data_IF_679873058961
#
_entry.id   IF_679873058961
#
_cell.length_a   1.000
_cell.length_b   1.000
_cell.length_c   1.000
_cell.angle_alpha   90.00
_cell.angle_beta   90.00
_cell.angle_gamma   90.00
#
_symmetry.space_group_name_H-M   'P 1'
#
loop_
_entity.id
_entity.type
_entity.pdbx_description
1 polymer ?
#
# COMPACT_ATOMS: atom_id res chain seq x y z
N UNK A 1 -3.37 -18.99 0.30
CA UNK A 1 -2.27 -19.04 -0.07
C UNK A 1 -2.36 -19.52 -1.67
N UNK A 2 -2.26 -19.79 -2.67
CA UNK A 2 -2.03 -20.03 -4.00
C UNK A 2 -1.15 -21.16 -4.40
N UNK A 3 -1.08 -21.67 -4.91
CA UNK A 3 -0.09 -23.73 -5.38
C UNK A 3 -0.35 -23.80 -6.62
N UNK A 4 0.30 -23.86 -7.49
CA UNK A 4 0.66 -24.92 -8.75
C UNK A 4 1.35 -26.03 -8.80
N UNK A 5 1.49 -27.09 -9.39
CA UNK A 5 2.09 -28.20 -8.66
C UNK A 5 2.89 -28.38 -7.91
N UNK A 6 2.40 -28.56 -6.74
CA UNK A 6 2.87 -28.43 -5.19
C UNK A 6 3.79 -26.91 -4.84
N UNK A 7 4.16 -26.12 -5.60
CA UNK A 7 4.82 -24.62 -5.39
C UNK A 7 3.60 -23.95 -5.15
N UNK A 8 4.12 -23.02 -3.70
CA UNK A 8 3.39 -22.03 -3.59
C UNK A 8 4.00 -20.68 -4.91
N UNK A 9 3.31 -20.54 -5.19
CA UNK A 9 3.19 -19.06 -6.17
C UNK A 9 2.55 -17.83 -5.98
N UNK A 10 1.59 -17.21 -4.98
CA UNK A 10 1.02 -16.13 -4.33
C UNK A 10 0.55 -16.59 -2.99
N UNK A 11 0.70 -15.68 -1.85
CA UNK A 11 -0.04 -15.73 -1.09
C UNK A 11 -0.71 -14.08 0.03
N UNK A 12 -1.86 -14.07 0.26
CA UNK A 12 -2.46 -12.89 0.91
C UNK A 12 -2.83 -12.87 2.31
N UNK A 13 -2.44 -12.12 3.44
CA UNK A 13 -3.03 -12.09 4.44
C UNK A 13 -4.26 -11.33 4.89
N UNK A 14 -5.57 -11.94 5.21
CA UNK A 14 -6.47 -11.03 5.40
C UNK A 14 -6.59 -11.15 7.02
N UNK A 15 -7.36 -10.05 7.18
CA UNK A 15 -7.53 -9.36 9.02
C UNK A 15 -9.13 -9.51 8.59
N UNK A 16 -9.71 -9.79 9.44
CA UNK A 16 -11.36 -9.76 9.60
C UNK A 16 -11.50 -8.77 10.73
N UNK A 17 -12.26 -7.59 10.76
CA UNK A 17 -12.53 -6.77 12.06
C UNK A 17 -14.04 -5.83 11.38
N UNK A 18 -14.76 -5.94 12.43
CA UNK A 18 -15.93 -5.51 12.71
C UNK A 18 -16.78 -6.27 11.45
N UNK A 19 -17.52 -5.25 10.62
CA UNK A 19 -18.22 -5.63 9.16
C UNK A 19 -17.02 -5.60 8.21
N UNK A 20 -15.96 -5.97 7.92
CA UNK A 20 -14.78 -5.82 6.96
C UNK A 20 -13.78 -6.43 7.71
N UNK A 21 -12.99 -7.24 5.93
CA UNK A 21 -11.73 -7.97 6.05
C UNK A 21 -11.04 -7.22 5.20
N UNK A 22 -9.96 -7.11 5.44
CA UNK A 22 -8.82 -6.10 5.35
C UNK A 22 -7.77 -7.13 4.54
N UNK A 23 -7.86 -6.47 3.09
CA UNK A 23 -6.07 -7.45 2.28
C UNK A 23 -5.07 -7.11 2.81
N UNK A 24 -4.40 -7.14 3.91
CA UNK A 24 -3.22 -6.34 4.82
C UNK A 24 -2.14 -6.88 4.27
N UNK A 25 -2.07 -7.90 3.60
CA UNK A 25 -0.81 -8.17 2.94
C UNK A 25 -0.78 -9.22 1.89
N UNK A 26 0.19 -8.92 0.73
CA UNK A 26 0.06 -9.81 -0.35
C UNK A 26 1.36 -9.81 -1.29
N UNK A 27 2.00 -11.54 -1.22
CA UNK A 27 3.13 -11.70 -1.73
C UNK A 27 3.66 -12.31 -3.35
N UNK A 28 3.72 -12.26 -4.47
CA UNK A 28 3.32 -13.25 -5.11
C UNK A 28 4.96 -13.73 -6.06
N UNK A 29 5.26 -14.71 -6.46
CA UNK A 29 6.39 -15.15 -7.21
C UNK A 29 6.72 -14.16 -8.24
N UNK A 30 8.01 -14.31 -8.90
CA UNK A 30 7.97 -13.50 -10.39
C UNK A 30 7.93 -14.33 -11.43
N UNK A 31 7.98 -15.77 -10.84
CA UNK A 31 7.71 -17.12 -11.76
C UNK A 31 6.28 -17.53 -11.67
N UNK A 32 5.38 -17.93 -13.19
CA UNK A 32 4.32 -18.12 -13.51
C UNK A 32 3.11 -17.53 -13.50
N UNK A 33 3.59 -15.89 -13.52
CA UNK A 33 2.39 -14.84 -13.57
C UNK A 33 1.50 -14.91 -14.34
N UNK A 34 1.61 -15.47 -15.27
CA UNK A 34 0.65 -15.50 -16.45
C UNK A 34 -0.33 -16.72 -15.82
N UNK A 35 -0.40 -17.43 -14.67
CA UNK A 35 -1.46 -17.73 -14.01
C UNK A 35 -2.14 -17.50 -13.47
N UNK A 36 -1.76 -15.80 -13.30
CA UNK A 36 -2.87 -14.83 -12.47
C UNK A 36 -3.18 -15.08 -11.31
N UNK A 37 -1.98 -15.84 -10.10
CA UNK A 37 -2.80 -16.08 -8.90
C UNK A 37 -2.82 -15.15 -7.92
N UNK A 38 -2.59 -13.84 -7.94
CA UNK A 38 -2.92 -12.62 -7.55
C UNK A 38 -4.70 -12.49 -7.36
N UNK A 39 -4.95 -12.64 -8.99
CA UNK A 39 -6.33 -12.24 -9.01
C UNK A 39 -7.12 -13.58 -8.75
N UNK A 40 -6.64 -15.17 -8.41
CA UNK A 40 -7.36 -16.01 -8.03
C UNK A 40 -7.72 -15.37 -6.23
N UNK A 41 -6.53 -15.56 -5.66
CA UNK A 41 -6.61 -15.30 -4.46
C UNK A 41 -7.26 -14.02 -3.73
N UNK A 42 -7.75 -12.83 -4.55
CA UNK A 42 -8.18 -11.62 -3.94
C UNK A 42 -9.62 -11.90 -4.19
N UNK A 43 -10.12 -13.03 -5.44
CA UNK A 43 -11.46 -13.21 -5.50
C UNK A 43 -11.50 -14.58 -4.48
N UNK A 44 -11.43 -15.01 -3.88
CA UNK A 44 -11.27 -16.34 -2.78
C UNK A 44 -11.48 -15.30 -1.50
N UNK A 45 -10.57 -14.04 -1.43
CA UNK A 45 -10.89 -13.37 -0.42
C UNK A 45 -12.11 -12.70 -0.39
N UNK A 46 -12.56 -12.38 -1.20
CA UNK A 46 -13.73 -11.88 -1.52
C UNK A 46 -15.10 -12.90 -1.38
N UNK A 47 -14.52 -13.80 -2.09
CA UNK A 47 -16.03 -15.18 -1.51
C UNK A 47 -15.83 -15.68 -0.32
N UNK A 48 -14.89 -15.71 0.28
CA UNK A 48 -14.91 -15.79 1.89
C UNK A 48 -15.37 -14.28 2.98
N UNK A 49 -15.33 -13.30 2.49
CA UNK A 49 -15.50 -11.96 3.39
C UNK A 49 -17.06 -12.11 3.16
N UNK A 50 -17.57 -12.85 1.53
CA UNK A 50 -19.11 -12.94 2.00
C UNK A 50 -19.83 -13.81 2.60
N UNK A 51 -19.43 -14.82 2.67
CA UNK A 51 -19.23 -16.36 3.60
C UNK A 51 -19.63 -15.70 5.26
N UNK A 52 -19.12 -14.93 5.55
CA UNK A 52 -18.75 -14.58 7.10
C UNK A 52 -19.62 -13.32 7.42
N UNK A 53 -20.21 -13.13 6.32
CA UNK A 53 -21.24 -12.13 6.54
C UNK A 53 -20.55 -10.66 6.65
N UNK A 54 -18.80 -10.80 6.25
CA UNK A 54 -18.88 -8.88 6.04
C UNK A 54 -18.96 -8.37 4.92
N UNK A 55 -19.60 -6.94 5.12
CA UNK A 55 -20.12 -5.59 4.21
C UNK A 55 -19.06 -5.72 3.35
N UNK A 56 -17.36 -5.14 3.88
CA UNK A 56 -16.52 -4.90 2.77
C UNK A 56 -15.05 -5.37 2.83
N UNK A 57 -15.08 -5.49 1.55
CA UNK A 57 -13.33 -6.26 1.69
C UNK A 57 -13.11 -5.12 1.19
N UNK A 58 -11.66 -4.46 2.12
CA UNK A 58 -11.50 -3.82 1.61
C UNK A 58 -9.61 -3.96 0.92
N UNK A 59 -9.49 -3.85 -0.18
CA UNK A 59 -7.96 -3.65 -0.91
C UNK A 59 -6.99 -2.71 -0.12
N UNK A 60 -7.40 -2.05 0.67
CA UNK A 60 -6.44 -0.53 1.36
C UNK A 60 -5.73 0.00 0.31
N UNK A 61 -5.03 0.99 1.05
CA UNK A 61 -4.68 2.34 -0.10
C UNK A 61 -3.68 1.90 -1.35
N UNK A 62 -4.29 2.74 -2.01
CA UNK A 62 -3.85 3.64 -3.42
C UNK A 62 -3.42 4.83 -3.46
N UNK A 63 -2.43 5.26 -4.39
CA UNK A 63 -2.15 6.53 -4.61
C UNK A 63 -3.83 7.20 -4.74
N UNK A 64 -3.42 8.66 -4.45
CA UNK A 64 -4.85 9.74 -5.16
C UNK A 64 -4.97 10.22 -6.41
N UNK A 65 -3.89 9.93 -6.82
CA UNK A 65 -3.84 10.90 -8.22
C UNK A 65 -3.65 10.04 -9.58
N UNK A 66 -4.34 8.77 -9.85
CA UNK A 66 -3.82 8.21 -10.51
C UNK A 66 -4.56 7.65 -12.08
N UNK A 67 -5.77 8.89 -12.30
CA UNK A 67 -6.19 8.25 -13.58
C UNK A 67 -5.38 8.79 -14.62
N UNK A 68 -4.99 9.71 -14.24
CA UNK A 68 -4.67 10.92 -15.43
C UNK A 68 -2.66 10.56 -15.48
N UNK A 69 -2.09 9.84 -14.44
CA UNK A 69 -0.87 9.24 -13.87
C UNK A 69 -0.47 8.19 -14.46
N UNK A 70 -0.84 7.60 -15.43
CA UNK A 70 -0.18 6.25 -16.02
C UNK A 70 1.46 5.72 -15.79
N UNK A 71 2.25 7.04 -15.83
CA UNK A 71 3.50 6.79 -15.47
C UNK A 71 4.29 6.36 -13.71
N UNK A 72 2.93 6.61 -12.80
CA UNK A 72 3.21 6.50 -11.53
C UNK A 72 3.92 4.76 -10.94
N UNK A 73 4.84 5.16 -10.36
CA UNK A 73 5.21 3.56 -9.87
C UNK A 73 4.46 2.60 -9.61
N UNK A 74 3.38 2.95 -9.04
CA UNK A 74 2.01 2.13 -8.01
C UNK A 74 0.85 2.05 -9.24
N UNK A 75 0.86 2.62 -10.20
CA UNK A 75 -0.49 2.84 -10.83
C UNK A 75 -0.96 1.23 -11.09
N UNK A 76 -0.25 0.60 -11.81
CA UNK A 76 -0.38 -1.19 -11.72
C UNK A 76 -0.99 -1.84 -10.47
N UNK A 77 -0.88 -1.13 -9.17
CA UNK A 77 -1.41 -1.86 -8.20
C UNK A 77 -2.74 -0.92 -8.23
N UNK A 78 -3.26 0.22 -8.72
CA UNK A 78 -4.15 0.99 -8.70
C UNK A 78 -5.05 -0.14 -10.09
N UNK A 79 -4.53 -0.27 -10.70
CA UNK A 79 -5.29 -0.65 -12.08
C UNK A 79 -5.93 -2.23 -11.47
N UNK A 80 -5.04 -2.91 -10.99
CA UNK A 80 -5.10 -4.38 -9.92
C UNK A 80 -6.37 -4.09 -9.34
N UNK A 81 -6.80 -3.12 -8.27
CA UNK A 81 -7.70 -3.11 -7.41
C UNK A 81 -8.93 -2.65 -8.04
N UNK A 82 -8.39 -2.06 -9.08
CA UNK A 82 -9.82 -1.12 -9.72
C UNK A 82 -10.72 -2.07 -10.33
N UNK A 83 -9.77 -3.18 -11.25
CA UNK A 83 -10.40 -4.13 -12.08
C UNK A 83 -11.32 -5.28 -11.48
N UNK A 84 -11.64 -5.46 -9.72
CA UNK A 84 -12.36 -5.28 -8.99
C UNK A 84 -13.50 -4.92 -8.74
N UNK A 85 -13.69 -3.79 -9.66
CA UNK A 85 -14.75 -2.60 -9.63
C UNK A 85 -14.72 -2.34 -8.14
N UNK A 86 -13.46 -1.79 -7.55
CA UNK A 86 -13.53 -1.75 -5.94
C UNK A 86 -13.69 0.23 -5.96
N UNK A 87 -14.44 0.44 -5.01
CA UNK A 87 -14.94 1.97 -4.98
C UNK A 87 -13.73 2.73 -4.01
N UNK A 88 -13.00 3.54 -4.90
CA UNK A 88 -12.23 4.70 -4.13
C UNK A 88 -13.13 5.32 -3.29
N UNK A 89 -12.06 5.05 -2.15
CA UNK A 89 -12.70 5.90 -0.88
C UNK A 89 -11.34 6.94 -0.14
N UNK A 90 -11.68 8.01 -0.51
CA UNK A 90 -10.89 8.85 0.41
C UNK A 90 -11.27 9.65 1.59
N UNK A 91 -10.58 8.99 2.82
CA UNK A 91 -10.68 9.40 4.33
C UNK A 91 -10.65 10.64 4.31
N UNK A 92 -10.74 11.84 5.79
CA UNK A 92 -10.08 12.56 5.92
C UNK A 92 -9.09 13.08 6.33
N UNK A 93 -8.41 12.12 5.72
CA UNK A 93 -6.72 12.02 6.07
C UNK A 93 -6.14 11.98 7.82
N UNK A 94 -5.22 12.96 8.00
CA UNK A 94 -4.64 12.89 9.45
C UNK A 94 -4.96 13.98 10.11
N UNK A 95 -5.68 14.22 11.10
CA UNK A 95 -5.91 15.06 11.66
C UNK A 95 -5.25 14.45 13.36
N UNK A 96 -4.43 16.28 13.34
CA UNK A 96 -3.38 16.74 14.54
C UNK A 96 -4.14 17.39 15.45
N UNK A 97 -3.62 16.62 16.99
CA UNK A 97 -4.00 17.61 17.80
C UNK A 97 -2.68 18.24 18.49
N UNK A 98 -2.75 19.08 18.52
CA UNK A 98 -1.09 19.82 19.33
C UNK A 98 -0.88 19.63 20.89
N UNK A 99 -0.79 18.64 21.45
CA UNK A 99 -1.08 18.79 23.01
C UNK A 99 0.24 19.80 23.55
N UNK A 100 1.16 19.77 23.06
CA UNK A 100 2.25 20.85 23.75
C UNK A 100 2.91 21.96 22.64
N UNK A 101 1.94 22.80 22.30
CA UNK A 101 2.64 23.67 21.16
C UNK A 101 4.21 23.77 20.70
N UNK A 102 4.92 24.10 22.67
CA UNK A 102 6.42 24.81 22.66
C UNK A 102 7.25 23.76 21.51
N UNK A 103 6.78 22.34 22.37
CA UNK A 103 7.78 21.16 22.28
C UNK A 103 7.32 20.64 20.50
N UNK A 104 6.38 21.16 20.28
CA UNK A 104 6.19 20.94 19.31
C UNK A 104 6.73 21.46 17.94
N UNK A 105 6.25 23.05 18.19
CA UNK A 105 7.25 23.63 17.51
C UNK A 105 8.63 23.86 16.67
N UNK A 106 9.33 22.96 18.43
CA UNK A 106 11.03 22.76 18.28
C UNK A 106 11.45 21.91 17.79
N UNK A 107 10.20 20.79 17.60
CA UNK A 107 10.60 19.45 17.07
C UNK A 107 10.05 19.65 15.84
N UNK A 108 9.29 20.51 15.32
CA UNK A 108 9.36 20.97 13.76
C UNK A 108 10.20 21.55 13.40
N UNK A 109 10.33 22.43 13.61
CA UNK A 109 11.98 22.99 13.50
C UNK A 109 13.16 22.29 13.01
N UNK A 110 13.61 21.32 14.52
CA UNK A 110 14.91 20.51 14.70
C UNK A 110 14.39 19.41 13.13
N UNK A 111 13.26 19.00 12.85
CA UNK A 111 13.09 18.10 11.50
C UNK A 111 13.34 18.65 10.22
N UNK A 112 12.80 19.99 10.33
CA UNK A 112 13.14 20.74 8.96
C UNK A 112 14.78 20.76 9.01
N UNK A 113 15.23 21.41 9.84
CA UNK A 113 17.05 21.33 9.74
C UNK A 113 17.77 19.85 9.27
N UNK A 114 16.71 18.60 10.03
CA UNK A 114 17.38 17.36 9.90
C UNK A 114 16.99 17.47 8.21
N UNK A 115 16.03 17.30 7.94
CA UNK A 115 15.66 16.70 6.52
C UNK A 115 16.85 17.67 6.00
N UNK A 116 16.93 19.33 5.96
CA UNK A 116 17.75 20.23 4.94
C UNK A 116 19.49 19.27 4.80
N UNK A 117 19.77 18.72 5.99
CA UNK A 117 21.01 18.81 6.18
C UNK A 117 21.40 17.04 6.15
N UNK A 118 20.47 16.31 6.27
CA UNK A 118 20.11 15.34 5.06
C UNK A 118 20.26 14.75 3.70
N UNK A 119 19.77 16.19 3.38
CA UNK A 119 19.53 16.27 1.44
C UNK A 119 20.68 17.07 0.90
N UNK A 120 21.65 17.99 2.28
CA UNK A 120 23.16 18.66 1.84
C UNK A 120 24.06 17.28 2.19
N UNK A 121 23.74 16.26 2.72
CA UNK A 121 24.75 15.10 3.11
C UNK A 121 24.72 14.17 2.08
N UNK A 122 23.51 13.78 1.28
CA UNK A 122 23.38 12.96 0.26
C UNK A 122 23.46 13.51 -0.88
N UNK A 123 23.40 14.86 -1.66
CA UNK A 123 24.15 15.45 -2.33
C UNK A 123 25.81 15.42 -2.41
N UNK A 124 25.77 15.70 -1.50
CA UNK A 124 27.85 15.68 -1.48
C UNK A 124 28.13 14.51 -1.64
N UNK A 125 27.76 13.39 -1.07
CA UNK A 125 27.98 11.67 -0.66
C UNK A 125 28.08 11.72 -2.32
N UNK A 126 26.76 12.06 -2.86
CA UNK A 126 26.45 12.11 -5.11
C UNK A 126 27.63 12.76 -5.03
N UNK A 127 28.25 13.49 -4.93
CA UNK A 127 29.22 14.74 -5.67
C UNK A 127 30.65 13.64 -5.14
N UNK A 128 30.89 13.18 -4.10
CA UNK A 128 31.89 12.69 -4.01
C UNK A 128 32.35 11.08 -4.64
N UNK A 129 31.54 10.88 -4.99
CA UNK A 129 31.02 9.34 -5.66
C UNK A 129 31.20 9.40 -7.01
N UNK A 130 31.08 10.55 -7.71
CA UNK A 130 31.07 11.04 -9.07
C UNK A 130 33.16 11.21 -9.63
N UNK A 131 33.87 11.20 -8.61
CA UNK A 131 35.35 11.00 -8.92
C UNK A 131 35.81 9.43 -8.86
#
# INVERSE_FOLDING_TARGET
MARHEGTVIAGILLVMYGNKVWYAYGASSNTKRNLMPNYKLQWEGIKYAKSIGAEIYDFRGVPGVLEDEKDHPEYGLYRFKKGFNATFTEFIGQVLLEVRPFKYRVFKIAQKVRRRLGYIYIKMGYLFKKK
#
